data_IF_034233364623
#
_entry.id   IF_034233364623
#
_cell.length_a   1.000
_cell.length_b   1.000
_cell.length_c   1.000
_cell.angle_alpha   90.00
_cell.angle_beta   90.00
_cell.angle_gamma   90.00
#
_symmetry.space_group_name_H-M   'P 1'
#
loop_
_entity.id
_entity.type
_entity.pdbx_description
1 polymer ?
#
# COMPACT_ATOMS: atom_id res chain seq x y z
N UNK A 1 -3.95 -22.94 4.73
CA UNK A 1 -3.40 -22.98 5.88
C UNK A 1 -1.44 -22.48 5.75
N UNK A 2 -1.68 -21.12 6.50
CA UNK A 2 -0.39 -20.58 5.86
C UNK A 2 0.54 -21.26 7.54
N UNK A 3 1.74 -21.58 7.04
CA UNK A 3 2.86 -21.97 8.57
C UNK A 3 3.65 -20.39 8.86
N UNK A 4 3.78 -20.38 9.86
CA UNK A 4 4.35 -19.59 10.54
C UNK A 4 6.09 -19.27 9.72
N UNK A 5 6.72 -19.92 9.46
CA UNK A 5 8.11 -20.20 8.67
C UNK A 5 7.41 -18.97 7.54
N UNK A 6 6.59 -19.42 6.87
CA UNK A 6 6.36 -18.64 5.54
C UNK A 6 6.55 -17.01 5.40
N UNK A 7 5.19 -17.01 6.54
CA UNK A 7 4.68 -15.38 6.64
C UNK A 7 5.93 -14.89 7.11
N UNK A 8 6.69 -14.91 8.31
CA UNK A 8 8.09 -14.54 8.49
C UNK A 8 8.85 -14.28 7.56
N UNK A 9 9.11 -15.07 6.54
CA UNK A 9 9.87 -14.71 5.33
C UNK A 9 9.38 -14.00 4.32
N UNK A 10 8.11 -13.76 4.18
CA UNK A 10 7.33 -12.69 3.41
C UNK A 10 7.79 -11.22 4.12
N UNK A 11 7.74 -11.21 5.62
CA UNK A 11 7.78 -10.02 6.57
C UNK A 11 9.52 -9.88 6.06
N UNK A 12 10.10 -10.69 6.20
CA UNK A 12 11.54 -10.16 6.02
C UNK A 12 12.13 -9.66 5.22
N UNK A 13 11.67 -10.03 3.94
CA UNK A 13 11.56 -9.97 2.81
C UNK A 13 11.55 -8.47 2.67
N UNK A 14 10.27 -8.21 3.10
CA UNK A 14 9.20 -7.02 2.55
C UNK A 14 10.14 -5.98 3.46
N UNK A 15 10.73 -6.17 4.70
CA UNK A 15 11.03 -4.83 5.32
C UNK A 15 13.07 -5.44 4.68
N UNK A 16 13.62 -6.18 4.19
CA UNK A 16 14.58 -6.49 3.76
C UNK A 16 14.50 -5.17 2.31
N UNK A 17 13.27 -5.71 1.52
CA UNK A 17 13.29 -5.26 0.26
C UNK A 17 12.75 -3.62 0.34
N UNK A 18 11.63 -3.03 0.93
CA UNK A 18 10.64 -1.85 1.38
C UNK A 18 11.36 -0.90 3.13
N UNK A 19 12.30 -1.12 3.23
CA UNK A 19 12.98 -0.90 4.88
C UNK A 19 11.92 0.34 5.31
N UNK A 20 11.14 -0.12 6.52
CA UNK A 20 10.80 0.74 7.03
C UNK A 20 11.50 1.16 8.32
N UNK A 21 11.30 2.34 9.16
CA UNK A 21 11.98 3.25 9.95
C UNK A 21 11.18 3.72 11.29
N UNK A 22 11.22 3.75 12.39
CA UNK A 22 10.47 4.68 13.07
C UNK A 22 9.78 5.70 12.70
N UNK A 23 10.01 6.39 11.72
CA UNK A 23 9.23 7.32 11.20
C UNK A 23 8.45 7.45 10.59
N UNK A 24 7.80 5.81 10.75
CA UNK A 24 6.41 5.40 9.70
C UNK A 24 5.63 5.09 9.85
N UNK A 25 4.60 5.48 9.11
CA UNK A 25 3.20 5.00 9.82
C UNK A 25 2.67 4.10 8.80
N UNK A 26 2.10 3.09 8.81
CA UNK A 26 1.72 2.06 8.30
C UNK A 26 -0.08 2.12 8.63
N UNK A 27 -0.62 2.28 7.44
CA UNK A 27 -2.35 2.29 7.66
C UNK A 27 -2.92 0.83 7.68
N UNK A 28 -3.24 0.44 8.84
CA UNK A 28 -4.46 -0.94 8.82
C UNK A 28 -6.02 -0.13 8.03
N UNK A 29 -6.26 -0.53 6.95
CA UNK A 29 -7.14 -0.30 6.35
C UNK A 29 -7.96 -1.51 5.67
N UNK A 30 -7.06 -2.43 4.98
CA UNK A 30 -7.40 -4.01 4.72
C UNK A 30 -8.29 -5.07 5.49
N UNK A 31 -9.54 -5.52 5.16
CA UNK A 31 -10.34 -5.79 6.05
C UNK A 31 -9.20 -7.77 6.38
N UNK A 32 -9.50 -7.71 7.09
CA UNK A 32 -8.92 -8.48 8.39
C UNK A 32 -9.37 -10.43 7.60
N UNK A 33 -10.09 -10.08 6.84
CA UNK A 33 -10.43 -11.62 5.51
C UNK A 33 -9.65 -11.65 4.65
N UNK A 34 -9.13 -10.31 4.54
CA UNK A 34 -7.82 -10.55 3.06
C UNK A 34 -6.45 -10.87 3.84
N UNK A 35 -6.13 -11.41 3.15
CA UNK A 35 -4.57 -11.80 3.73
C UNK A 35 -3.39 -10.52 3.44
N UNK A 36 -3.56 -9.68 1.82
CA UNK A 36 -2.87 -8.62 2.67
C UNK A 36 -2.91 -7.86 4.15
N UNK A 37 -4.10 -8.02 4.84
CA UNK A 37 -3.89 -7.12 6.32
C UNK A 37 -3.13 -7.69 7.00
N UNK A 38 -2.50 -9.09 6.94
CA UNK A 38 -1.50 -9.63 7.73
C UNK A 38 -0.43 -8.89 7.99
N UNK A 39 0.59 -8.68 6.80
CA UNK A 39 1.58 -7.26 6.88
C UNK A 39 1.04 -6.34 7.45
N UNK A 40 0.35 -5.64 6.84
CA UNK A 40 -0.38 -4.47 7.62
C UNK A 40 -0.33 -4.69 9.41
N UNK A 41 -0.86 -5.64 9.53
CA UNK A 41 -0.99 -5.98 11.67
C UNK A 41 0.52 -6.20 11.92
N UNK A 42 1.58 -6.73 10.75
CA UNK A 42 2.98 -7.28 11.75
C UNK A 42 3.70 -6.55 10.85
N UNK A 43 4.03 -6.31 9.72
CA UNK A 43 5.45 -5.91 9.42
C UNK A 43 5.49 -4.05 9.71
N UNK A 44 5.06 -3.22 10.55
CA UNK A 44 5.35 -2.44 11.22
C UNK A 44 6.51 -2.28 12.50
N UNK A 45 5.24 -3.18 13.02
CA UNK A 45 6.43 -4.37 14.66
C UNK A 45 7.19 -4.71 14.73
N UNK A 46 7.90 -4.90 13.54
CA UNK A 46 9.06 -5.93 13.49
C UNK A 46 10.31 -4.69 13.03
N UNK A 47 9.60 -3.46 12.70
CA UNK A 47 10.33 -2.91 12.02
C UNK A 47 10.46 -1.33 13.24
N UNK A 48 9.79 -1.41 14.17
CA UNK A 48 9.70 -0.36 15.38
C UNK A 48 9.19 0.88 14.72
N UNK A 49 7.97 0.27 13.35
CA UNK A 49 7.42 1.57 12.90
C UNK A 49 5.45 1.69 13.80
N UNK A 50 4.94 3.08 13.43
CA UNK A 50 3.50 2.82 14.08
C UNK A 50 2.77 2.25 13.08
N UNK A 51 1.84 1.90 13.52
CA UNK A 51 0.20 1.31 13.18
C UNK A 51 -0.41 2.48 13.15
N UNK A 52 -1.81 2.55 12.12
CA UNK A 52 -3.06 3.33 12.67
C UNK A 52 -4.19 2.70 11.83
N UNK A 53 -5.24 2.63 12.34
CA UNK A 53 -6.44 2.19 12.33
C UNK A 53 -7.28 2.81 11.45
N UNK A 54 -8.30 2.77 10.82
CA UNK A 54 -8.83 3.18 9.80
C UNK A 54 -10.15 3.03 10.35
N UNK A 55 -11.16 4.40 9.89
CA UNK A 55 -12.69 3.72 10.57
C UNK A 55 -13.44 2.55 10.20
N UNK A 56 -14.02 2.24 10.34
CA UNK A 56 -15.17 0.70 9.75
C UNK A 56 -15.37 1.73 8.47
N UNK A 57 -15.66 0.40 7.08
CA UNK A 57 -16.07 0.83 6.10
C UNK A 57 -15.44 1.96 5.38
N UNK A 58 -14.47 2.92 6.19
CA UNK A 58 -13.61 3.79 5.10
C UNK A 58 -12.61 3.43 4.27
N UNK A 59 -12.45 1.94 4.30
CA UNK A 59 -11.96 1.53 3.20
C UNK A 59 -12.19 1.15 1.61
N UNK A 60 -13.81 1.46 1.57
CA UNK A 60 -14.37 1.89 0.20
C UNK A 60 -14.67 3.45 0.14
N UNK A 61 -14.41 4.01 0.73
CA UNK A 61 -14.69 5.67 0.68
C UNK A 61 -13.57 6.48 0.43
N UNK A 62 -13.18 6.78 -0.88
CA UNK A 62 -11.68 7.58 -1.07
C UNK A 62 -11.56 8.72 -0.65
N UNK A 63 -12.57 9.40 -0.02
CA UNK A 63 -12.30 10.71 0.85
C UNK A 63 -12.31 10.59 1.87
N UNK A 64 -12.78 9.59 2.77
CA UNK A 64 -12.70 8.81 4.19
C UNK A 64 -10.94 9.00 4.26
N UNK A 65 -10.43 8.13 3.30
CA UNK A 65 -9.03 7.92 2.55
C UNK A 65 -8.31 8.74 3.01
N UNK A 66 -8.69 10.15 2.18
CA UNK A 66 -7.73 10.87 1.83
C UNK A 66 -7.42 11.81 3.36
N UNK A 67 -9.14 12.01 3.94
CA UNK A 67 -8.60 12.16 5.58
C UNK A 67 -8.15 11.50 6.53
N UNK A 68 -8.01 10.59 6.51
CA UNK A 68 -7.49 9.43 7.17
C UNK A 68 -5.51 9.69 6.71
N UNK A 69 -5.39 9.24 6.12
CA UNK A 69 -4.15 9.93 5.24
C UNK A 69 -3.21 11.05 6.03
N UNK A 70 -4.26 12.23 5.50
CA UNK A 70 -4.15 13.65 6.55
C UNK A 70 -3.69 13.89 7.66
N UNK A 71 -5.03 12.75 8.42
CA UNK A 71 -4.61 13.18 10.32
C UNK A 71 -3.53 12.20 10.47
N UNK A 72 -3.10 11.07 10.31
CA UNK A 72 -2.37 10.35 10.70
C UNK A 72 -0.95 10.56 10.19
N UNK A 73 -0.41 11.35 9.05
CA UNK A 73 0.91 11.54 7.73
C UNK A 73 0.72 9.89 7.86
N UNK A 74 0.43 9.76 7.04
CA UNK A 74 0.30 8.17 6.53
C UNK A 74 1.01 7.45 5.59
N UNK A 75 2.48 6.85 6.00
CA UNK A 75 3.58 6.65 5.19
C UNK A 75 3.66 5.93 3.97
N UNK A 76 2.96 4.62 4.48
CA UNK A 76 2.60 3.20 3.58
C UNK A 76 1.24 2.80 3.55
N UNK A 77 1.17 2.33 2.66
CA UNK A 77 -0.27 1.51 2.57
C UNK A 77 -0.34 0.98 0.93
N UNK A 78 -1.85 -0.03 1.27
CA UNK A 78 -1.93 -0.96 0.24
C UNK A 78 -3.27 -0.41 -0.77
N UNK A 79 -3.47 -0.85 -2.09
CA UNK A 79 -4.60 -0.67 -2.72
C UNK A 79 -4.79 -1.71 -3.61
N UNK A 80 -5.85 -2.52 -3.86
CA UNK A 80 -6.45 -3.36 -4.95
C UNK A 80 -6.25 -1.90 -6.46
N UNK A 81 -5.98 -2.67 -7.18
CA UNK A 81 -5.93 -1.67 -8.40
C UNK A 81 -7.79 -0.99 -8.56
N UNK A 82 -8.57 -1.58 -8.53
CA UNK A 82 -9.62 -0.98 -8.98
C UNK A 82 -10.17 0.37 -7.38
N UNK A 83 -9.61 -0.37 -6.54
CA UNK A 83 -9.63 0.92 -5.44
C UNK A 83 -8.76 2.15 -5.90
N UNK A 84 -7.26 1.84 -6.19
CA UNK A 84 -6.42 2.92 -6.43
C UNK A 84 -7.50 3.70 -7.30
N UNK A 85 -7.99 3.17 -8.95
CA UNK A 85 -8.84 3.55 -9.69
C UNK A 85 -9.92 4.44 -9.35
N UNK A 86 -10.59 4.35 -7.91
CA UNK A 86 -11.66 5.18 -7.44
C UNK A 86 -10.90 5.95 -6.87
N UNK A 87 -9.84 6.02 -5.98
CA UNK A 87 -9.09 6.70 -5.18
C UNK A 87 -8.35 7.87 -5.90
N UNK A 88 -8.11 7.49 -7.11
CA UNK A 88 -7.43 8.64 -7.83
C UNK A 88 -7.99 9.13 -8.66
N UNK A 89 -9.55 8.79 -9.01
CA UNK A 89 -10.29 10.04 -9.91
C UNK A 89 -11.55 10.76 -8.73
N UNK A 90 -11.05 10.36 -7.31
CA UNK A 90 -11.61 11.61 -6.70
C UNK A 90 -10.57 12.34 -6.17
N UNK A 91 -9.40 12.46 -6.56
CA UNK A 91 -7.96 13.30 -6.32
C UNK A 91 -8.21 14.98 -6.85
N UNK A 92 -8.42 15.89 -5.63
CA UNK A 92 -8.18 17.36 -6.07
C UNK A 92 -6.99 17.88 -5.56
N UNK A 93 -7.02 19.10 -5.38
CA UNK A 93 -5.32 20.10 -5.27
C UNK A 93 -5.33 19.83 -3.95
N UNK A 94 -6.72 19.63 -2.71
CA UNK A 94 -6.35 20.10 -1.62
C UNK A 94 -5.78 18.22 -1.26
N UNK A 95 -6.38 17.18 -1.90
CA UNK A 95 -6.42 15.50 -1.79
C UNK A 95 -4.82 14.81 -2.08
N UNK A 96 -4.41 15.50 -3.01
CA UNK A 96 -3.53 15.15 -3.36
C UNK A 96 -1.91 16.11 -2.22
N UNK A 97 -2.36 17.52 -1.30
CA UNK A 97 -1.56 17.57 -0.29
C UNK A 97 -1.40 16.18 0.42
N UNK A 98 -2.19 16.01 0.74
CA UNK A 98 -2.96 15.13 1.79
C UNK A 98 -2.24 13.51 1.66
N UNK A 99 -1.35 13.28 -0.41
CA UNK A 99 -0.84 12.29 -0.36
C UNK A 99 0.90 12.38 -0.41
N UNK A 100 1.32 13.75 -0.06
CA UNK A 100 2.40 14.09 0.63
C UNK A 100 3.79 13.01 1.56
N UNK A 101 2.88 12.58 2.41
CA UNK A 101 3.54 11.91 3.00
C UNK A 101 3.69 10.47 2.57
N UNK A 102 3.14 10.43 1.29
CA UNK A 102 3.25 8.84 1.19
C UNK A 102 4.52 8.27 0.41
N UNK A 103 5.37 7.47 1.27
CA UNK A 103 6.69 7.37 0.81
C UNK A 103 6.46 5.67 -0.21
N UNK A 104 5.47 4.79 0.59
CA UNK A 104 5.62 3.85 -0.17
C UNK A 104 4.01 3.25 -0.56
N UNK A 105 3.54 2.90 -1.62
CA UNK A 105 2.26 2.40 -1.62
C UNK A 105 2.35 1.11 -3.02
N UNK A 106 1.59 -0.02 -2.39
CA UNK A 106 1.77 -1.32 -2.58
C UNK A 106 0.17 -1.33 -3.54
N UNK A 107 0.27 -2.58 -4.60
CA UNK A 107 -0.82 -2.68 -5.66
C UNK A 107 -1.03 -4.32 -5.28
N UNK A 108 -1.92 -4.70 -5.47
CA UNK A 108 -2.03 -5.88 -5.34
C UNK A 108 -2.97 -6.78 -5.58
N UNK A 109 -3.76 -7.92 -6.11
CA UNK A 109 -5.27 -8.54 -6.30
C UNK A 109 -5.67 -8.57 -7.36
N UNK A 110 -5.25 -7.52 -8.23
CA UNK A 110 -5.48 -7.67 -10.23
C UNK A 110 -4.46 -7.09 -10.89
N UNK A 111 -4.77 -7.46 -12.17
CA UNK A 111 -3.63 -6.47 -13.06
C UNK A 111 -3.80 -4.86 -13.02
N UNK A 112 -2.73 -4.95 -12.86
CA UNK A 112 -2.32 -3.34 -12.32
C UNK A 112 -2.12 -2.71 -13.54
N UNK A 113 -2.73 -1.42 -14.33
CA UNK A 113 -2.97 -1.05 -15.35
C UNK A 113 -1.75 0.07 -15.80
N UNK A 114 -1.36 0.51 -16.49
CA UNK A 114 -0.05 1.09 -16.96
C UNK A 114 -0.11 2.49 -16.87
N UNK A 115 -1.46 3.11 -17.35
CA UNK A 115 -1.78 4.50 -17.33
C UNK A 115 -2.60 4.81 -15.92
N UNK A 116 -2.67 3.65 -15.14
CA UNK A 116 -3.45 3.99 -13.66
C UNK A 116 -2.33 4.46 -12.60
N UNK A 117 -1.27 3.58 -13.15
CA UNK A 117 0.45 3.58 -12.62
C UNK A 117 0.89 5.09 -12.95
N UNK A 118 0.67 5.93 -14.27
CA UNK A 118 1.06 7.13 -14.60
C UNK A 118 0.38 8.30 -14.23
N UNK A 119 -0.46 8.19 -13.92
CA UNK A 119 -1.55 9.23 -13.67
C UNK A 119 -1.52 9.01 -11.80
N UNK A 120 -1.62 8.37 -11.04
CA UNK A 120 -0.50 8.28 -9.66
C UNK A 120 0.19 8.89 -9.87
N UNK A 121 0.85 8.75 -10.03
CA UNK A 121 2.82 9.13 -10.32
C UNK A 121 2.78 10.66 -10.42
N UNK A 122 2.11 10.82 -11.47
CA UNK A 122 1.99 12.28 -12.32
C UNK A 122 0.95 13.38 -11.02
N UNK A 123 0.34 12.83 -10.22
CA UNK A 123 -0.79 13.52 -9.12
C UNK A 123 0.19 13.41 -7.98
N UNK A 124 0.88 12.25 -7.43
CA UNK A 124 1.05 11.87 -6.11
C UNK A 124 3.05 12.02 -5.97
N UNK A 125 3.21 11.92 -7.21
CA UNK A 125 4.28 11.14 -7.07
C UNK A 125 5.28 10.53 -6.45
N UNK A 126 4.50 9.85 -5.29
CA UNK A 126 4.62 8.47 -4.54
C UNK A 126 5.01 7.44 -5.56
N UNK A 127 6.01 6.38 -4.59
CA UNK A 127 6.28 5.24 -5.30
C UNK A 127 4.90 4.43 -5.27
N UNK A 128 4.36 3.45 -6.35
CA UNK A 128 3.86 2.84 -6.14
C UNK A 128 4.42 0.99 -6.89
N UNK A 129 4.63 0.68 -5.79
CA UNK A 129 5.10 -1.01 -6.04
C UNK A 129 4.02 -1.98 -6.41
N UNK A 130 4.25 -2.97 -7.56
CA UNK A 130 3.25 -4.14 -7.96
C UNK A 130 3.48 -5.25 -7.08
N UNK A 131 2.82 -6.00 -6.95
CA UNK A 131 2.83 -6.98 -6.01
C UNK A 131 2.29 -8.37 -6.58
N UNK A 132 2.75 -9.62 -6.43
CA UNK A 132 1.52 -10.45 -6.96
C UNK A 132 1.84 -11.95 -5.70
N UNK A 133 1.03 -12.68 -5.75
CA UNK A 133 0.90 -13.68 -5.16
C UNK A 133 -0.63 -14.36 -5.14
N UNK A 134 -0.89 -15.40 -4.86
CA UNK A 134 -2.12 -16.22 -3.89
C UNK A 134 -2.07 -16.07 -2.72
N UNK A 135 -3.12 -16.50 -1.85
CA UNK A 135 -3.40 -16.81 -0.68
C UNK A 135 -2.69 -17.91 -0.11
N UNK A 136 -2.62 -18.73 -0.98
CA UNK A 136 -1.75 -20.07 -0.72
C UNK A 136 -0.11 -19.81 -0.40
N UNK A 137 0.64 -18.98 -0.92
CA UNK A 137 1.82 -18.81 -1.16
C UNK A 137 2.28 -17.40 -0.04
N UNK A 138 1.54 -16.95 0.72
CA UNK A 138 1.66 -15.91 2.16
C UNK A 138 1.90 -14.43 1.60
N UNK A 139 0.52 -14.38 1.26
CA UNK A 139 0.12 -13.28 0.40
C UNK A 139 0.91 -12.38 -1.15
N UNK A 140 1.80 -12.22 -1.17
CA UNK A 140 2.78 -12.17 -2.78
C UNK A 140 4.10 -12.87 -2.51
N UNK A 141 4.37 -13.40 -3.91
CA UNK A 141 5.58 -14.09 -4.09
C UNK A 141 6.14 -13.27 -4.98
N UNK A 142 5.59 -12.48 -5.92
CA UNK A 142 6.88 -11.51 -6.79
C UNK A 142 6.43 -10.08 -6.71
N UNK A 143 7.68 -9.45 -7.38
CA UNK A 143 6.95 -8.30 -7.05
C UNK A 143 7.76 -7.14 -8.57
N UNK A 144 7.25 -6.25 -8.75
CA UNK A 144 7.96 -5.13 -9.97
C UNK A 144 8.32 -3.96 -9.39
N UNK A 145 9.35 -3.29 -9.36
CA UNK A 145 9.52 -1.90 -9.29
C UNK A 145 8.31 -0.67 -9.54
N UNK A 146 7.93 0.64 -9.33
CA UNK A 146 7.73 1.15 -8.94
C UNK A 146 7.32 1.77 -10.62
N UNK A 147 6.70 1.85 -11.47
CA UNK A 147 6.14 2.13 -13.00
C UNK A 147 6.69 3.59 -12.72
N UNK A 148 7.86 3.43 -13.69
CA UNK A 148 8.83 4.70 -13.96
C UNK A 148 8.60 5.30 -15.16
N UNK A 149 8.34 6.57 -15.85
CA UNK A 149 8.10 7.06 -16.81
C UNK A 149 9.26 7.29 -17.74
N UNK A 150 10.31 6.43 -17.25
CA UNK A 150 11.53 6.36 -17.78
C UNK A 150 12.15 5.07 -18.24
N UNK A 151 10.69 4.10 -18.24
CA UNK A 151 10.77 3.03 -18.45
C UNK A 151 10.40 3.29 -20.14
N UNK A 152 11.57 3.65 -21.17
CA UNK A 152 10.95 3.52 -22.73
C UNK A 152 11.53 2.09 -23.12
N UNK A 153 10.35 0.78 -24.54
CA UNK A 153 10.99 -0.70 -24.54
C UNK A 153 12.08 -0.40 -25.49
#
# INVERSE_FOLDING_TARGET
MVGQTAIVNRLLWMQDRYPLSADDVVAQKTPCSFDVSVWEFWWPFIAGAQLVMAEPEAHRDPQAMQQFFARYGVTTTHFVPSMLAAFVASLDADSIAACRTLRRVFCSGEALPTELCREWERLTGAPLHNLYGPTEAAVDVSWYPPAALSWRP
#
